data_IF_499212797740
#
_entry.id   IF_499212797740
#
_cell.length_a   1.000
_cell.length_b   1.000
_cell.length_c   1.000
_cell.angle_alpha   90.00
_cell.angle_beta   90.00
_cell.angle_gamma   90.00
#
_symmetry.space_group_name_H-M   'P 1'
#
loop_
_entity.id
_entity.type
_entity.pdbx_description
1 polymer ?
#
# COMPACT_ATOMS: atom_id res chain seq x y z
N UNK A 1 -11.25 -31.50 -13.26
CA UNK A 1 -11.48 -30.65 -12.37
C UNK A 1 -13.30 -30.56 -11.64
N UNK A 2 -13.16 -30.82 -10.27
CA UNK A 2 -13.96 -30.73 -9.66
C UNK A 2 -13.64 -29.37 -8.32
N UNK A 3 -14.21 -28.41 -8.91
CA UNK A 3 -14.30 -26.74 -7.88
C UNK A 3 -14.96 -27.30 -6.86
N UNK A 4 -14.86 -28.16 -5.77
CA UNK A 4 -15.76 -28.11 -4.56
C UNK A 4 -16.10 -27.12 -3.98
N UNK A 5 -17.35 -25.77 -4.07
CA UNK A 5 -17.40 -24.82 -3.55
C UNK A 5 -18.13 -25.12 -2.11
N UNK A 6 -17.36 -25.53 -1.17
CA UNK A 6 -18.19 -25.30 -0.24
C UNK A 6 -18.11 -23.72 0.51
N UNK A 7 -19.61 -23.12 0.01
CA UNK A 7 -19.80 -21.67 0.03
C UNK A 7 -21.41 -21.88 0.79
N UNK A 8 -21.46 -22.12 1.79
CA UNK A 8 -22.60 -21.67 2.55
C UNK A 8 -22.34 -20.07 3.65
N UNK A 9 -20.96 -19.32 3.36
CA UNK A 9 -21.20 -17.94 3.96
C UNK A 9 -20.30 -17.03 2.89
N UNK A 10 -20.93 -15.89 2.69
CA UNK A 10 -20.41 -14.57 1.77
C UNK A 10 -19.28 -13.99 0.70
N UNK A 11 -18.85 -15.36 0.26
CA UNK A 11 -18.38 -15.65 -0.95
C UNK A 11 -19.09 -15.97 -2.41
N UNK A 12 -20.79 -16.71 -2.41
CA UNK A 12 -21.15 -16.39 -3.31
C UNK A 12 -21.42 -15.22 -4.38
N UNK A 13 -21.23 -15.40 -5.34
CA UNK A 13 -21.44 -14.03 -6.63
C UNK A 13 -22.76 -13.04 -5.96
N UNK A 14 -23.79 -14.04 -5.89
CA UNK A 14 -25.20 -13.31 -5.89
C UNK A 14 -25.36 -12.40 -4.86
N UNK A 15 -24.88 -12.51 -3.15
CA UNK A 15 -25.22 -11.68 -2.57
C UNK A 15 -24.88 -10.57 -2.39
N UNK A 16 -25.84 -9.51 -1.94
CA UNK A 16 -25.55 -7.61 -2.19
C UNK A 16 -24.70 -7.37 -1.31
N UNK A 17 -23.79 -8.17 -0.49
CA UNK A 17 -22.43 -7.63 -0.05
C UNK A 17 -21.73 -7.91 -1.29
N UNK A 18 -21.33 -8.74 -1.69
CA UNK A 18 -20.68 -8.22 -3.29
C UNK A 18 -21.25 -7.37 -4.37
N UNK A 19 -22.45 -7.71 -4.74
CA UNK A 19 -22.72 -6.29 -5.41
C UNK A 19 -22.31 -4.83 -4.75
N UNK A 20 -22.48 -4.93 -3.80
CA UNK A 20 -21.79 -3.66 -3.04
C UNK A 20 -20.80 -3.40 -2.75
N UNK A 21 -20.02 -4.42 -2.82
CA UNK A 21 -18.22 -4.07 -2.84
C UNK A 21 -17.31 -4.43 -4.33
N UNK A 22 -18.30 -4.80 -5.15
CA UNK A 22 -17.79 -4.83 -6.79
C UNK A 22 -18.04 -3.26 -7.37
N UNK A 23 -19.05 -2.37 -6.57
CA UNK A 23 -19.02 -1.24 -6.96
C UNK A 23 -18.65 -0.40 -5.56
N UNK A 24 -17.45 -0.34 -5.24
CA UNK A 24 -17.23 0.00 -4.05
C UNK A 24 -17.35 0.57 -2.95
N UNK A 25 -18.41 -0.24 -2.50
CA UNK A 25 -19.04 0.61 -1.35
C UNK A 25 -18.82 -0.93 -0.30
N UNK A 26 -18.00 -0.29 0.47
CA UNK A 26 -17.75 -1.51 1.97
C UNK A 26 -18.78 -1.81 2.75
N UNK A 27 -19.11 -3.08 3.29
CA UNK A 27 -20.43 -3.67 3.91
C UNK A 27 -19.60 -4.00 5.51
N UNK A 28 -21.00 -4.01 6.15
CA UNK A 28 -20.65 -4.77 7.10
C UNK A 28 -21.12 -6.27 7.76
N UNK A 29 -20.87 -7.37 7.21
CA UNK A 29 -21.30 -9.43 7.13
C UNK A 29 -21.14 -9.09 8.80
N UNK A 30 -21.86 -10.08 8.88
CA UNK A 30 -22.19 -11.05 10.30
C UNK A 30 -21.90 -12.21 10.25
N UNK A 31 -20.35 -12.45 10.25
CA UNK A 31 -19.48 -14.00 10.24
C UNK A 31 -19.17 -14.23 11.54
N UNK A 32 -19.39 -14.49 12.54
CA UNK A 32 -18.64 -15.38 13.37
C UNK A 32 -18.31 -13.78 14.37
N UNK A 33 -19.17 -12.73 14.70
CA UNK A 33 -19.58 -11.31 14.67
C UNK A 33 -19.81 -10.90 13.66
N UNK A 34 -19.77 -9.73 13.82
CA UNK A 34 -19.85 -7.87 13.36
C UNK A 34 -18.57 -7.80 12.58
N UNK A 35 -18.15 -8.00 11.22
CA UNK A 35 -16.69 -7.74 10.57
C UNK A 35 -17.05 -6.68 9.56
N UNK A 36 -16.04 -5.72 9.33
CA UNK A 36 -16.02 -4.71 8.04
C UNK A 36 -15.84 -5.66 7.17
N UNK A 37 -16.05 -5.88 6.11
CA UNK A 37 -15.83 -6.48 4.33
C UNK A 37 -16.26 -5.53 3.11
N UNK A 38 -14.87 -5.38 2.41
CA UNK A 38 -14.90 -4.43 1.78
C UNK A 38 -13.21 -3.65 2.38
N UNK A 39 -12.45 -3.46 1.04
CA UNK A 39 -10.75 -2.52 1.44
C UNK A 39 -10.71 -1.77 -0.05
N UNK A 40 -11.79 -1.55 -0.92
CA UNK A 40 -11.33 -0.81 -2.30
C UNK A 40 -11.77 0.33 -1.78
N UNK A 41 -11.64 1.73 -2.70
CA UNK A 41 -11.93 3.11 -2.44
C UNK A 41 -12.45 3.12 -3.85
N UNK A 42 -13.17 4.48 -3.97
CA UNK A 42 -14.23 4.89 -4.89
C UNK A 42 -12.95 5.76 -5.72
N UNK A 43 -11.63 5.00 -5.89
CA UNK A 43 -10.44 5.51 -6.78
C UNK A 43 -11.02 5.31 -8.43
N UNK A 44 -10.79 6.19 -9.41
CA UNK A 44 -10.79 5.72 -10.87
C UNK A 44 -9.67 5.37 -11.00
N UNK A 45 -8.64 5.51 -10.23
CA UNK A 45 -7.05 5.21 -10.99
C UNK A 45 -7.27 3.52 -9.84
N UNK A 46 -6.72 2.25 -10.45
CA UNK A 46 -6.31 1.32 -9.93
C UNK A 46 -5.18 0.97 -9.24
N UNK A 47 -4.23 1.70 -9.03
CA UNK A 47 -3.20 1.97 -8.30
C UNK A 47 -3.91 2.12 -6.72
N UNK A 48 -4.54 3.32 -6.73
CA UNK A 48 -5.21 3.40 -5.41
C UNK A 48 -6.00 2.85 -4.89
N UNK A 49 -6.74 1.46 -5.41
CA UNK A 49 -7.72 1.24 -5.58
C UNK A 49 -8.17 0.47 -4.22
N UNK A 50 -7.19 0.29 -3.22
CA UNK A 50 -6.87 -0.43 -2.13
C UNK A 50 -6.76 0.76 -0.76
N UNK A 51 -7.68 0.89 0.27
CA UNK A 51 -7.64 1.62 1.42
C UNK A 51 -6.21 1.66 2.01
N UNK A 52 -5.57 0.40 2.51
CA UNK A 52 -4.62 0.61 3.37
C UNK A 52 -3.46 0.97 1.97
N UNK A 53 -3.33 1.05 1.20
CA UNK A 53 -2.08 1.98 0.07
C UNK A 53 -2.10 3.37 0.43
N UNK A 54 -3.76 4.09 0.20
CA UNK A 54 -3.75 4.96 0.37
C UNK A 54 -3.81 5.65 1.46
N UNK A 55 -4.25 5.25 2.62
CA UNK A 55 -3.70 5.19 4.08
C UNK A 55 -2.27 5.54 4.59
N UNK A 56 -1.72 4.46 3.99
CA UNK A 56 -0.09 4.32 4.22
C UNK A 56 0.18 5.55 3.87
N UNK A 57 0.71 6.07 2.11
CA UNK A 57 0.60 7.41 1.40
C UNK A 57 0.01 8.73 1.92
N UNK A 58 -1.13 8.57 2.43
CA UNK A 58 -1.22 9.81 3.31
C UNK A 58 -0.17 10.01 4.63
N UNK A 59 -0.45 9.20 5.73
CA UNK A 59 0.24 8.68 6.90
C UNK A 59 1.96 9.33 6.31
N UNK A 60 2.39 9.02 5.52
CA UNK A 60 4.08 8.79 4.82
C UNK A 60 3.87 10.74 4.39
N UNK A 61 3.30 11.38 3.85
CA UNK A 61 3.19 12.22 3.12
C UNK A 61 2.54 13.54 4.29
N UNK A 62 2.07 13.24 5.71
CA UNK A 62 2.10 13.77 6.45
C UNK A 62 3.14 13.99 7.25
N UNK A 63 3.71 12.69 7.39
CA UNK A 63 4.78 12.62 8.45
C UNK A 63 6.38 13.29 8.23
N UNK A 64 6.37 13.05 6.42
CA UNK A 64 7.68 14.00 5.77
C UNK A 64 7.39 15.52 5.75
N UNK A 65 5.92 15.74 5.75
CA UNK A 65 6.04 17.69 5.87
C UNK A 65 6.45 18.27 7.11
N UNK A 66 5.93 16.95 8.64
CA UNK A 66 5.65 17.15 9.68
C UNK A 66 6.93 17.16 10.39
N UNK A 67 8.20 16.43 10.13
CA UNK A 67 9.08 16.08 10.31
C UNK A 67 10.43 17.33 9.47
N UNK A 68 9.80 17.52 8.65
CA UNK A 68 10.95 18.90 7.91
C UNK A 68 10.46 20.08 7.64
N UNK A 69 9.91 20.29 9.22
CA UNK A 69 9.36 21.77 9.51
C UNK A 69 10.58 22.50 10.14
N UNK A 70 11.78 21.62 10.67
CA UNK A 70 12.87 22.52 11.17
C UNK A 70 13.71 23.15 9.74
N UNK A 71 13.45 22.39 8.52
CA UNK A 71 14.04 23.03 7.16
C UNK A 71 13.48 24.17 6.70
N UNK A 72 12.51 24.39 6.90
CA UNK A 72 11.56 25.56 7.09
C UNK A 72 12.68 26.76 7.31
N UNK A 73 12.85 27.86 7.10
CA UNK A 73 13.53 29.30 6.83
C UNK A 73 15.13 28.58 7.07
N UNK A 74 15.77 27.48 6.78
CA UNK A 74 17.22 27.45 6.61
C UNK A 74 17.65 27.90 5.44
N UNK A 75 19.23 27.98 5.18
CA UNK A 75 19.75 28.87 4.24
C UNK A 75 19.69 27.60 3.29
N UNK A 76 19.75 27.95 1.91
CA UNK A 76 19.35 26.91 0.71
C UNK A 76 21.26 26.50 0.31
N UNK A 77 22.21 25.62 1.35
CA UNK A 77 23.37 25.33 1.09
C UNK A 77 23.35 23.99 0.27
N UNK A 78 24.88 24.21 -0.09
CA UNK A 78 25.04 23.07 -1.21
C UNK A 78 24.64 21.34 -0.30
N UNK A 79 24.86 22.00 0.74
CA UNK A 79 24.53 20.23 1.27
C UNK A 79 22.96 20.61 1.89
N UNK A 80 22.14 21.74 1.92
CA UNK A 80 20.87 21.13 2.41
C UNK A 80 20.44 20.02 1.72
N UNK A 81 20.15 19.92 0.31
CA UNK A 81 19.78 19.14 -0.30
C UNK A 81 19.65 17.59 0.21
N UNK A 82 21.31 17.76 0.40
CA UNK A 82 21.39 15.99 0.70
C UNK A 82 21.10 15.79 2.21
N UNK A 83 21.24 16.58 2.80
CA UNK A 83 21.01 16.46 4.65
C UNK A 83 19.15 15.93 4.41
N UNK A 84 18.42 17.10 3.63
CA UNK A 84 16.88 16.45 4.07
C UNK A 84 16.57 15.43 3.16
N UNK A 85 17.23 15.00 2.33
CA UNK A 85 16.85 13.86 1.59
C UNK A 85 17.26 12.86 2.06
N UNK A 86 18.57 12.81 3.15
CA UNK A 86 18.94 11.78 3.74
C UNK A 86 17.91 11.57 5.36
N UNK A 87 17.53 12.75 5.71
CA UNK A 87 16.45 13.17 6.60
C UNK A 87 15.03 11.86 6.39
N UNK A 88 14.73 12.50 4.93
CA UNK A 88 13.67 11.52 4.65
C UNK A 88 13.51 10.35 4.37
N UNK A 89 15.17 9.95 3.82
CA UNK A 89 15.37 8.07 3.23
C UNK A 89 15.48 7.66 4.92
N UNK A 90 16.21 8.18 5.95
CA UNK A 90 15.95 7.68 7.05
C UNK A 90 14.58 7.35 7.89
N UNK A 91 13.99 8.32 7.48
CA UNK A 91 12.44 7.78 7.60
C UNK A 91 11.64 6.37 6.63
N UNK A 92 11.99 6.92 5.96
CA UNK A 92 11.82 5.47 4.66
C UNK A 92 12.03 4.38 5.36
N UNK A 93 13.61 4.00 5.58
CA UNK A 93 14.55 2.91 5.95
C UNK A 93 13.64 2.45 7.47
N UNK A 94 13.45 3.15 8.45
CA UNK A 94 12.48 3.25 9.26
C UNK A 94 11.61 1.86 9.70
N UNK A 95 10.66 2.81 8.62
CA UNK A 95 9.25 1.88 7.71
C UNK A 95 9.42 0.61 7.45
N UNK A 96 10.68 0.63 6.02
CA UNK A 96 11.08 -0.61 5.67
C UNK A 96 11.61 -1.77 6.70
N UNK A 97 12.07 -1.05 7.98
CA UNK A 97 12.55 -2.01 9.14
C UNK A 97 11.15 -2.67 9.56
N UNK A 98 10.58 -1.50 9.64
CA UNK A 98 8.61 -2.22 10.56
C UNK A 98 8.22 -2.88 9.51
N UNK A 99 8.22 -3.06 8.42
CA UNK A 99 7.51 -4.16 7.08
C UNK A 99 6.38 -3.05 7.00
N UNK A 100 5.91 -1.94 7.45
CA UNK A 100 5.04 -1.10 6.83
C UNK A 100 5.08 -1.01 4.85
N UNK A 101 6.44 -0.58 4.80
CA UNK A 101 6.46 -0.50 2.91
C UNK A 101 7.68 -1.41 2.51
N UNK A 102 7.65 -1.98 1.68
CA UNK A 102 9.02 -2.96 0.89
C UNK A 102 9.72 -1.91 0.39
N UNK A 103 9.69 -1.09 0.05
CA UNK A 103 10.85 -0.29 -0.40
C UNK A 103 10.48 1.75 -0.08
N UNK A 104 11.55 3.02 -0.43
CA UNK A 104 11.19 3.71 -0.68
C UNK A 104 12.59 4.75 -0.46
N UNK A 105 12.71 5.94 -1.65
CA UNK A 105 13.95 6.64 -1.80
C UNK A 105 13.24 8.00 -2.01
N UNK A 106 14.11 8.76 -1.46
CA UNK A 106 13.62 10.04 -1.32
C UNK A 106 14.71 10.76 -2.15
N UNK A 107 15.00 11.66 -3.16
CA UNK A 107 15.94 12.49 -3.70
C UNK A 107 15.69 14.04 -3.92
N UNK A 108 16.04 14.75 -4.73
CA UNK A 108 15.83 16.32 -5.32
C UNK A 108 15.88 16.12 -6.42
N UNK A 109 14.71 16.94 -7.08
CA UNK A 109 14.57 16.92 -8.55
C UNK A 109 15.75 17.03 -8.96
N UNK A 110 16.67 16.94 -9.57
CA UNK A 110 17.27 17.91 -10.53
C UNK A 110 16.51 19.03 -11.33
N UNK A 111 15.59 18.73 -12.49
CA UNK A 111 14.76 19.28 -13.36
C UNK A 111 14.46 20.63 -12.70
N UNK A 112 13.42 19.96 -11.77
CA UNK A 112 12.62 21.17 -10.72
C UNK A 112 13.86 22.23 -10.11
N UNK A 113 14.88 21.43 -9.85
CA UNK A 113 15.57 22.38 -8.64
C UNK A 113 16.74 23.45 -9.83
N UNK A 114 15.70 24.11 -10.74
CA UNK A 114 17.23 25.21 -11.08
C UNK A 114 17.43 26.43 -10.89
N UNK A 115 18.12 27.31 -10.96
CA UNK A 115 19.19 28.56 -9.94
C UNK A 115 17.68 29.14 -10.04
N UNK A 116 16.75 29.39 -10.79
CA UNK A 116 15.61 30.47 -11.05
C UNK A 116 14.19 30.43 -9.56
N UNK A 117 13.82 28.99 -9.47
CA UNK A 117 13.56 28.30 -8.25
C UNK A 117 14.03 28.64 -6.96
N UNK A 118 15.38 27.93 -7.11
CA UNK A 118 16.14 28.06 -5.85
C UNK A 118 16.41 29.69 -5.35
N UNK A 119 16.61 30.49 -6.52
CA UNK A 119 16.25 31.95 -5.76
C UNK A 119 14.89 32.47 -5.56
N UNK A 120 14.13 31.42 -5.50
CA UNK A 120 13.14 32.13 -5.31
C UNK A 120 12.28 31.40 -3.48
N UNK A 121 13.56 30.51 -3.14
CA UNK A 121 13.38 29.65 -2.10
C UNK A 121 13.12 28.83 -1.93
N UNK A 122 12.34 28.19 -3.19
CA UNK A 122 11.50 26.91 -3.91
C UNK A 122 12.76 25.91 -3.92
N UNK A 123 12.53 24.74 -3.36
CA UNK A 123 13.45 23.61 -3.39
C UNK A 123 11.91 22.02 -3.26
N UNK A 124 12.28 21.22 -4.74
CA UNK A 124 11.40 20.10 -4.84
C UNK A 124 11.81 18.97 -4.30
N UNK A 125 11.33 17.85 -3.71
CA UNK A 125 12.23 16.67 -3.15
C UNK A 125 10.74 15.55 -3.61
N UNK A 126 11.41 14.91 -4.81
CA UNK A 126 10.46 13.57 -4.95
C UNK A 126 11.07 12.16 -3.94
N UNK A 127 9.89 11.25 -3.62
CA UNK A 127 10.53 10.41 -3.35
C UNK A 127 9.20 9.23 -3.86
N UNK A 128 9.93 7.84 -4.09
CA UNK A 128 8.54 6.70 -4.15
C UNK A 128 8.54 5.94 -2.78
N UNK A 129 7.78 5.09 -2.99
CA UNK A 129 7.04 3.84 -1.90
C UNK A 129 6.38 2.80 -2.48
N UNK A 130 6.69 1.69 -2.17
CA UNK A 130 5.48 1.21 -2.24
C UNK A 130 5.15 0.29 -0.86
N UNK A 131 4.42 0.34 -0.68
CA UNK A 131 3.42 -0.20 0.44
C UNK A 131 3.28 -2.15 0.18
N UNK A 132 2.76 -3.11 0.95
CA UNK A 132 2.32 -3.98 1.06
C UNK A 132 1.17 -3.89 0.51
N UNK A 133 0.79 -4.87 -0.47
CA UNK A 133 -0.90 -4.90 -0.43
C UNK A 133 -1.28 -6.22 -0.29
N UNK A 134 -2.85 -5.86 0.02
CA UNK A 134 -3.61 -7.35 0.91
C UNK A 134 -3.57 -8.03 -0.25
N UNK A 135 -3.94 -9.34 0.12
CA UNK A 135 -4.61 -10.66 -0.26
C UNK A 135 -6.06 -10.50 -0.65
N UNK A 136 -6.75 -9.67 -1.37
CA UNK A 136 -8.45 -9.84 -1.45
C UNK A 136 -9.10 -10.55 -1.33
N UNK A 137 -8.45 -11.59 -2.60
CA UNK A 137 -9.12 -13.16 -2.79
C UNK A 137 -8.05 -14.41 -2.78
N UNK A 138 -8.37 -15.27 -2.16
CA UNK A 138 -7.35 -16.30 -1.69
C UNK A 138 -8.07 -17.44 -2.34
N UNK A 139 -7.70 -18.38 -3.46
CA UNK A 139 -8.12 -19.27 -4.29
C UNK A 139 -6.81 -20.84 -3.83
N UNK A 140 -7.37 -21.50 -3.19
CA UNK A 140 -6.82 -23.02 -2.72
C UNK A 140 -7.31 -23.79 -4.06
N UNK A 141 -6.47 -24.31 -4.53
CA UNK A 141 -6.43 -25.08 -5.91
C UNK A 141 -6.54 -26.97 -5.24
N UNK A 142 -7.13 -27.64 -5.72
CA UNK A 142 -6.86 -28.93 -4.71
C UNK A 142 -6.72 -30.35 -6.33
N UNK A 143 -6.03 -30.83 -6.38
CA UNK A 143 -5.68 -31.84 -7.23
C UNK A 143 -5.51 -33.03 -6.56
N UNK A 144 -6.60 -34.46 -6.84
CA UNK A 144 -6.93 -35.07 -6.24
C UNK A 144 -6.06 -36.05 -6.91
N UNK A 145 -4.77 -36.99 -6.08
CA UNK A 145 -3.80 -37.90 -6.83
C UNK A 145 -3.88 -39.33 -5.86
N UNK A 146 -3.63 -40.81 -7.08
CA UNK A 146 -3.58 -41.44 -6.10
C UNK A 146 -2.60 -42.55 -5.84
N UNK A 147 -1.08 -41.55 -5.88
CA UNK A 147 0.17 -41.74 -5.86
C UNK A 147 0.21 -42.37 -4.56
N UNK A 148 -0.58 -41.21 -3.55
CA UNK A 148 -0.35 -42.19 -2.26
C UNK A 148 -0.80 -43.46 -1.90
N UNK A 149 -1.68 -43.57 -2.71
CA UNK A 149 -2.15 -45.22 -2.36
C UNK A 149 -1.11 -46.19 -2.01
N UNK A 150 0.33 -46.67 -3.04
CA UNK A 150 1.02 -47.05 -2.65
C UNK A 150 1.71 -47.32 -1.44
N UNK A 151 1.44 -46.63 -0.65
CA UNK A 151 1.98 -46.65 0.65
C UNK A 151 0.96 -47.62 1.50
N UNK A 152 -0.27 -47.52 1.08
CA UNK A 152 -0.91 -49.23 1.57
C UNK A 152 -0.49 -50.27 1.53
N UNK A 153 0.30 -50.66 0.38
CA UNK A 153 0.73 -51.96 -0.16
C UNK A 153 2.08 -52.48 0.49
N UNK A 154 2.57 -51.40 1.30
CA UNK A 154 4.37 -51.83 2.36
C UNK A 154 3.67 -52.41 3.42
#
# INVERSE_FOLDING_TARGET
MVVIRVAETATEAATMTNVLNGNEVTTIIREDGFRLWGNRTCSADPQWAFLSIRRTADVIHDSLQRTHLWTVDRAITRTYLTDVAEGANGYLRALTAQGAILGGRCWPDPDLNSPANIAQGKVYFDFDFTPPYPAESITFQSTLTHEYLTELLK
#
